data_IF_406501511321
#
_entry.id   IF_406501511321
#
_cell.length_a   1.000
_cell.length_b   1.000
_cell.length_c   1.000
_cell.angle_alpha   90.00
_cell.angle_beta   90.00
_cell.angle_gamma   90.00
#
_symmetry.space_group_name_H-M   'P 1'
#
loop_
_entity.id
_entity.type
_entity.pdbx_description
1 polymer ?
#
# COMPACT_ATOMS: atom_id res chain seq x y z
N UNK A 1 21.78 -9.68 7.16
CA UNK A 1 20.28 -8.85 6.63
C UNK A 1 20.43 -9.14 4.88
N UNK A 2 19.58 -9.67 4.30
CA UNK A 2 19.40 -10.15 3.00
C UNK A 2 18.71 -8.61 2.81
N UNK A 3 19.03 -8.14 1.75
CA UNK A 3 18.33 -7.65 1.01
C UNK A 3 18.11 -7.90 -0.33
N UNK A 4 16.44 -7.98 -0.75
CA UNK A 4 15.71 -8.70 -2.53
C UNK A 4 16.26 -7.81 -2.95
N UNK A 5 16.63 -6.20 -2.53
CA UNK A 5 17.09 -5.30 -3.43
C UNK A 5 18.15 -5.92 -4.56
N UNK A 6 18.85 -6.81 -3.75
CA UNK A 6 20.27 -7.09 -5.04
C UNK A 6 20.26 -7.89 -5.93
N UNK A 7 19.05 -8.45 -5.70
CA UNK A 7 19.07 -10.02 -6.51
C UNK A 7 17.71 -9.59 -7.84
N UNK A 8 17.47 -8.46 -7.34
CA UNK A 8 15.84 -8.15 -8.79
C UNK A 8 16.19 -7.68 -9.49
N UNK A 9 16.61 -7.77 -10.88
CA UNK A 9 16.77 -7.55 -12.32
C UNK A 9 15.35 -6.29 -12.62
N UNK A 10 13.90 -6.73 -12.45
CA UNK A 10 13.23 -6.57 -13.01
C UNK A 10 12.24 -7.02 -12.75
N UNK A 11 10.71 -6.24 -12.32
CA UNK A 11 9.36 -6.54 -12.08
C UNK A 11 7.96 -6.68 -13.07
N UNK A 12 7.76 -7.20 -13.26
CA UNK A 12 6.28 -7.34 -13.64
C UNK A 12 5.07 -6.95 -13.06
N UNK A 13 4.51 -5.85 -13.22
CA UNK A 13 3.18 -5.65 -12.39
C UNK A 13 2.20 -5.90 -12.89
N UNK A 14 0.71 -6.92 -12.40
CA UNK A 14 -0.32 -7.23 -12.49
C UNK A 14 -1.26 -6.58 -11.99
N UNK A 15 -1.70 -5.21 -11.49
CA UNK A 15 -2.82 -5.01 -10.35
C UNK A 15 -4.36 -4.95 -11.00
N UNK A 16 -4.54 -5.16 -10.00
CA UNK A 16 -6.41 -5.33 -10.40
C UNK A 16 -6.86 -3.79 -10.37
N UNK A 17 -6.43 -2.98 -9.49
CA UNK A 17 -7.26 -1.83 -9.78
C UNK A 17 -5.78 -0.57 -9.58
N UNK A 18 -6.00 0.22 -10.09
CA UNK A 18 -5.17 1.34 -10.18
C UNK A 18 -3.47 1.46 -10.74
N UNK A 19 -3.06 1.70 -10.37
CA UNK A 19 -1.53 2.18 -11.36
C UNK A 19 -0.35 1.82 -10.56
N UNK A 20 0.56 1.20 -11.56
CA UNK A 20 1.44 0.37 -10.36
C UNK A 20 2.85 0.90 -11.09
N UNK A 21 4.28 1.05 -10.02
CA UNK A 21 5.43 1.54 -11.28
C UNK A 21 6.69 1.07 -10.17
N UNK A 22 7.70 0.65 -10.88
CA UNK A 22 8.71 -0.53 -10.68
C UNK A 22 10.03 0.92 -11.20
N UNK A 23 10.42 1.25 -9.65
CA UNK A 23 11.81 1.97 -10.04
C UNK A 23 13.06 1.00 -9.95
N UNK A 24 14.41 0.76 -11.46
CA UNK A 24 14.60 -0.36 -11.23
C UNK A 24 16.02 0.31 -10.70
N UNK A 25 16.07 1.17 -10.49
CA UNK A 25 17.05 2.13 -9.63
C UNK A 25 17.38 1.55 -8.00
N UNK A 26 16.19 2.24 -7.75
CA UNK A 26 15.90 1.92 -6.28
C UNK A 26 15.57 0.80 -6.04
N UNK A 27 14.67 0.07 -6.60
CA UNK A 27 14.04 -1.10 -6.62
C UNK A 27 13.04 -1.11 -6.05
N UNK A 28 12.45 0.00 -6.10
CA UNK A 28 10.89 0.04 -5.01
C UNK A 28 9.82 -0.32 -6.01
N UNK A 29 9.10 -0.76 -5.18
CA UNK A 29 7.86 -1.16 -6.07
C UNK A 29 6.57 -0.47 -5.54
N UNK A 30 6.28 0.65 -6.31
CA UNK A 30 4.77 1.68 -5.75
C UNK A 30 3.64 0.74 -6.84
N UNK A 31 2.14 0.32 -5.98
CA UNK A 31 1.30 0.35 -6.53
C UNK A 31 -0.16 1.48 -5.80
N UNK A 32 -0.49 2.38 -6.54
CA UNK A 32 -1.44 3.40 -6.47
C UNK A 32 -3.11 2.74 -6.27
N UNK A 33 -3.64 2.17 -5.61
CA UNK A 33 -5.15 1.88 -5.80
C UNK A 33 -5.85 2.70 -5.88
N UNK A 34 -5.69 4.17 -5.17
CA UNK A 34 -7.02 4.96 -5.27
C UNK A 34 -7.93 4.45 -4.06
N UNK A 35 -9.27 5.22 -4.60
CA UNK A 35 -10.05 4.64 -3.92
C UNK A 35 -10.66 3.31 -3.70
N UNK A 36 -10.69 3.03 -1.83
CA UNK A 36 -11.32 0.92 -2.11
C UNK A 36 -12.86 1.78 -1.32
N UNK A 37 -13.71 0.82 -2.07
CA UNK A 37 -15.01 1.16 -1.49
C UNK A 37 -15.14 -0.20 -0.23
N UNK A 38 -14.95 0.20 1.17
CA UNK A 38 -15.45 -0.59 1.94
C UNK A 38 -16.01 -1.50 2.81
N UNK A 39 -17.76 -1.13 1.27
CA UNK A 39 -19.12 -1.58 2.33
C UNK A 39 -18.97 -2.70 1.49
N UNK A 40 -18.74 -3.15 0.66
CA UNK A 40 -19.00 -4.35 -0.41
C UNK A 40 -17.84 -5.14 0.35
N UNK A 41 -18.80 -6.27 1.20
CA UNK A 41 -18.23 -7.72 2.22
C UNK A 41 -17.77 -8.79 1.09
N UNK A 42 -17.91 -8.80 -0.11
CA UNK A 42 -17.60 -9.39 -1.33
C UNK A 42 -15.85 -9.27 -1.71
N UNK A 43 -14.98 -10.38 -1.05
CA UNK A 43 -13.93 -10.76 -1.47
C UNK A 43 -13.74 -10.41 -2.67
N UNK A 44 -14.44 -10.80 -3.89
CA UNK A 44 -14.21 -10.29 -4.75
C UNK A 44 -13.72 -9.13 -5.41
N UNK A 45 -13.92 -8.15 -4.90
CA UNK A 45 -13.72 -6.72 -4.61
C UNK A 45 -12.91 -5.99 -4.26
N UNK A 46 -11.75 -6.42 -4.00
CA UNK A 46 -10.67 -6.37 -2.75
C UNK A 46 -9.62 -6.27 -4.19
N UNK A 47 -8.63 -4.67 -4.08
CA UNK A 47 -7.90 -5.10 -5.11
C UNK A 47 -6.32 -6.14 -4.80
N UNK A 48 -5.68 -6.63 -5.54
CA UNK A 48 -5.06 -7.25 -5.66
C UNK A 48 -3.53 -7.01 -6.41
N UNK A 49 -2.42 -7.42 -6.66
CA UNK A 49 -1.46 -6.77 -7.21
C UNK A 49 -0.83 -7.90 -7.42
N UNK A 50 -0.50 -9.00 -8.64
CA UNK A 50 0.44 -9.97 -8.81
C UNK A 50 1.83 -9.39 -9.46
N UNK A 51 2.81 -9.71 -8.99
CA UNK A 51 4.04 -9.87 -9.16
C UNK A 51 5.03 -11.00 -9.96
N UNK A 52 5.59 -10.60 -11.18
CA UNK A 52 6.50 -11.72 -11.76
C UNK A 52 8.06 -10.61 -11.46
N UNK A 53 9.27 -10.95 -10.55
CA UNK A 53 10.09 -11.16 -10.15
C UNK A 53 10.85 -12.15 -10.97
N UNK A 54 11.75 -11.04 -11.72
CA UNK A 54 12.95 -11.19 -12.53
C UNK A 54 14.19 -11.22 -11.87
N UNK A 55 14.82 -12.08 -11.24
CA UNK A 55 16.04 -12.26 -10.82
C UNK A 55 17.40 -12.30 -11.66
N UNK A 56 18.32 -11.71 -11.33
CA UNK A 56 19.94 -11.61 -11.93
C UNK A 56 20.56 -12.84 -12.04
N UNK A 57 20.77 -13.39 -13.19
CA UNK A 57 21.22 -14.77 -13.67
C UNK A 57 22.00 -15.48 -12.28
N UNK A 58 22.10 -16.37 -11.44
CA UNK A 58 23.61 -16.74 -10.82
C UNK A 58 22.86 -16.17 -9.15
N UNK A 59 22.10 -15.55 -9.01
CA UNK A 59 21.63 -14.77 -7.61
C UNK A 59 20.64 -15.89 -7.17
N UNK A 60 20.85 -16.50 -5.52
CA UNK A 60 19.85 -17.04 -5.06
C UNK A 60 18.07 -16.27 -4.50
N UNK A 61 17.16 -17.52 -4.88
CA UNK A 61 16.03 -16.69 -4.65
C UNK A 61 15.91 -16.10 -3.28
N UNK A 62 15.66 -15.05 -3.19
CA UNK A 62 15.51 -14.52 -1.86
C UNK A 62 14.59 -15.20 -0.91
N UNK A 63 15.37 -15.46 0.16
CA UNK A 63 14.87 -16.12 1.39
C UNK A 63 13.73 -15.93 2.34
N UNK A 64 13.42 -14.47 2.26
CA UNK A 64 12.83 -14.00 3.07
C UNK A 64 11.63 -12.75 2.16
N UNK A 65 10.37 -13.21 2.78
CA UNK A 65 9.79 -11.97 1.55
C UNK A 65 10.01 -10.37 2.21
N UNK A 66 9.68 -9.27 1.27
CA UNK A 66 10.08 -8.15 1.20
C UNK A 66 8.89 -7.58 2.14
N UNK A 67 9.33 -6.99 2.93
CA UNK A 67 8.30 -6.08 3.47
C UNK A 67 7.49 -4.58 3.05
N UNK A 68 6.16 -5.17 2.95
CA UNK A 68 5.01 -4.36 2.56
C UNK A 68 5.09 -2.98 3.27
N UNK A 69 5.14 -1.83 3.00
CA UNK A 69 4.54 -0.60 3.36
C UNK A 69 3.45 0.25 2.64
N UNK A 70 2.43 0.25 3.44
CA UNK A 70 1.05 1.03 3.52
C UNK A 70 0.52 2.54 3.81
N UNK A 71 0.36 2.81 2.94
CA UNK A 71 -0.21 4.15 3.43
C UNK A 71 -1.63 4.72 2.90
N UNK A 72 -2.41 4.74 3.76
CA UNK A 72 -4.00 5.12 3.62
C UNK A 72 -4.37 6.50 4.18
N UNK A 73 -5.87 6.77 4.16
CA UNK A 73 -6.54 7.59 4.83
C UNK A 73 -7.62 7.37 4.64
N UNK A 74 -8.71 7.17 5.88
CA UNK A 74 -9.66 6.68 5.69
C UNK A 74 -10.67 7.97 6.57
N UNK A 75 -11.42 8.62 5.67
CA UNK A 75 -12.18 9.68 5.87
C UNK A 75 -13.37 9.41 7.05
N UNK A 76 -13.43 10.46 7.67
CA UNK A 76 -14.30 10.44 8.78
C UNK A 76 -14.06 9.18 9.99
N UNK A 77 -13.07 8.49 10.13
CA UNK A 77 -12.88 7.70 10.92
C UNK A 77 -11.37 8.25 11.63
N UNK A 78 -11.80 7.99 13.07
CA UNK A 78 -10.34 7.89 14.41
C UNK A 78 -10.24 6.83 14.79
N UNK A 79 -9.12 6.28 14.64
CA UNK A 79 -8.56 4.82 14.54
C UNK A 79 -9.06 4.17 16.28
N UNK A 80 -8.26 5.17 17.39
CA UNK A 80 -8.55 5.23 18.43
C UNK A 80 -9.80 5.46 18.93
N UNK A 81 -10.99 5.57 18.49
CA UNK A 81 -12.22 5.39 18.71
C UNK A 81 -12.81 6.99 19.38
N UNK A 82 -11.79 7.74 19.38
CA UNK A 82 -11.87 8.61 20.02
C UNK A 82 -13.47 10.02 19.14
N UNK A 83 -14.23 10.38 20.02
CA UNK A 83 -15.61 11.18 19.06
C UNK A 83 -15.38 12.57 20.18
N UNK A 84 -15.82 13.56 19.44
CA UNK A 84 -16.32 14.81 20.33
C UNK A 84 -17.56 14.87 20.83
N UNK A 85 -17.46 15.18 21.58
CA UNK A 85 -19.24 14.89 22.40
C UNK A 85 -19.46 16.44 22.33
N UNK A 86 -19.37 17.59 22.60
CA UNK A 86 -19.64 18.82 22.95
C UNK A 86 -18.68 19.77 22.41
N UNK A 87 -18.65 21.00 22.05
CA UNK A 87 -17.92 22.02 21.70
C UNK A 87 -18.40 23.14 22.54
N UNK A 88 -17.92 23.41 23.72
CA UNK A 88 -18.70 25.33 24.39
C UNK A 88 -17.99 26.58 23.62
N UNK A 89 -18.59 27.01 23.74
CA UNK A 89 -17.78 28.72 22.81
C UNK A 89 -18.35 29.34 23.55
N UNK A 90 -17.78 30.63 24.00
CA UNK A 90 -18.11 31.73 25.66
C UNK A 90 -17.71 32.93 24.71
N UNK A 91 -18.70 34.21 24.60
CA UNK A 91 -17.84 35.44 24.88
C UNK A 91 -18.20 36.23 22.81
N UNK A 92 -18.73 35.23 21.97
CA UNK A 92 -19.34 35.44 21.02
C UNK A 92 -20.69 35.86 20.72
N UNK A 93 -20.35 37.21 20.45
CA UNK A 93 -21.81 38.49 20.06
C UNK A 93 -21.39 38.79 18.67
N UNK A 94 -22.60 37.78 17.72
CA UNK A 94 -22.90 37.79 16.09
C UNK A 94 -23.62 39.34 16.03
#
# INVERSE_FOLDING_TARGET
>A
MYNAKKCTQNCILTPSQGKSIFDPIKKILVWNIGTIETKTQNIAHLPTIRANIILVTGQPIPESNPILNVSFQINQLAISGIRVQRVDMYGETY
#
